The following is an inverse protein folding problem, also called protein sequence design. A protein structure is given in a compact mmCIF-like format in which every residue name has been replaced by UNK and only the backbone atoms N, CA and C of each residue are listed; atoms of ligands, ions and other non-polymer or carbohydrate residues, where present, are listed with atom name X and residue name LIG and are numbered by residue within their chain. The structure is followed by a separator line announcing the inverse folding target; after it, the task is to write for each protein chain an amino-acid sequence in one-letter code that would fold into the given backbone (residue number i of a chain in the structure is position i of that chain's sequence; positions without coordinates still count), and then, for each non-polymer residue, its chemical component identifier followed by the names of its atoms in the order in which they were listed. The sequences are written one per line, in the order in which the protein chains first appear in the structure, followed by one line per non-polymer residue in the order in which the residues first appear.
data_IF_651112132029
#
_entry.id   IF_651112132029
#
_cell.length_a   1.000
_cell.length_b   1.000
_cell.length_c   1.000
_cell.angle_alpha   90.00
_cell.angle_beta   90.00
_cell.angle_gamma   90.00
#
_symmetry.space_group_name_H-M   'P 1'
#
loop_
_entity.id
_entity.type
_entity.pdbx_description
1 polymer ?
#
# COMPACT_ATOMS: atom_id res chain seq x y z
N UNK A 1 8.24 -12.57 -8.33
CA UNK A 1 7.53 -11.48 -7.04
C UNK A 1 5.73 -11.98 -6.63
N UNK A 2 5.88 -12.13 -5.81
CA UNK A 2 4.61 -12.48 -5.09
C UNK A 2 3.33 -11.65 -5.58
N UNK A 3 2.67 -12.19 -6.14
CA UNK A 3 1.41 -11.21 -7.44
C UNK A 3 0.90 -10.37 -6.31
N UNK A 4 1.37 -8.51 -6.39
CA UNK A 4 0.75 -7.97 -5.84
C UNK A 4 -0.97 -8.43 -6.09
N UNK A 5 -2.11 -7.92 -4.99
CA UNK A 5 -3.50 -8.01 -4.72
C UNK A 5 -4.19 -6.85 -5.12
N UNK A 6 -5.30 -6.80 -5.73
CA UNK A 6 -6.23 -5.48 -5.57
C UNK A 6 -6.32 -4.95 -4.37
N UNK A 7 -6.14 -3.81 -4.23
CA UNK A 7 -6.13 -3.40 -2.74
C UNK A 7 -8.26 -2.97 -2.88
N UNK A 8 -8.24 -3.66 -1.03
CA UNK A 8 -9.50 -3.76 -0.05
C UNK A 8 -9.94 -2.17 -0.10
N UNK A 9 -11.48 -1.94 0.07
CA UNK A 9 -11.90 -0.31 0.70
C UNK A 9 -11.00 0.27 1.49
N UNK A 10 -10.70 -0.19 2.54
CA UNK A 10 -9.28 0.59 3.62
C UNK A 10 -8.21 0.64 2.78
N UNK A 11 -7.45 0.09 2.25
CA UNK A 11 -6.34 -0.03 1.64
C UNK A 11 -6.42 1.05 0.32
N UNK A 12 -7.23 1.32 -0.38
CA UNK A 12 -7.39 2.31 -1.02
C UNK A 12 -7.50 3.34 -0.22
N UNK A 13 -8.48 3.50 0.43
CA UNK A 13 -8.35 4.75 1.61
C UNK A 13 -6.97 5.33 1.49
N UNK A 14 -6.29 4.36 2.50
CA UNK A 14 -4.67 4.52 2.79
C UNK A 14 -4.02 4.94 1.36
N UNK A 15 -3.89 4.03 0.45
CA UNK A 15 -3.18 4.74 -1.11
C UNK A 15 -3.36 6.16 -1.10
N UNK A 16 -4.90 6.46 -0.98
CA UNK A 16 -5.43 7.92 -1.46
C UNK A 16 -4.42 8.57 -0.38
N UNK A 17 -4.56 8.86 1.22
CA UNK A 17 -3.73 9.22 2.08
C UNK A 17 -2.78 9.19 1.94
N UNK A 18 -1.70 8.51 1.18
CA UNK A 18 -0.59 8.95 0.16
C UNK A 18 -0.03 9.58 -0.73
N UNK A 19 -1.44 10.26 -1.16
CA UNK A 19 -1.38 11.00 -2.41
C UNK A 19 -1.27 10.12 -3.75
N UNK A 20 -1.74 8.92 -3.21
CA UNK A 20 -1.16 8.02 -4.79
C UNK A 20 -2.63 7.60 -5.26
N UNK A 21 -2.60 7.14 -6.39
CA UNK A 21 -3.90 6.61 -6.98
C UNK A 21 -4.05 5.49 -7.31
N UNK A 22 -4.92 4.81 -6.52
CA UNK A 22 -4.91 3.14 -6.06
C UNK A 22 -5.27 2.28 -7.25
N UNK A 23 -5.62 2.82 -8.32
CA UNK A 23 -5.76 1.69 -9.81
C UNK A 23 -4.54 1.47 -10.17
N UNK A 24 -3.24 2.05 -9.74
CA UNK A 24 -2.02 1.78 -10.39
C UNK A 24 -1.35 1.36 -9.46
N UNK A 25 -1.83 0.74 -7.95
CA UNK A 25 -0.98 0.33 -7.23
C UNK A 25 -1.76 -0.75 -6.73
N UNK A 26 -0.69 -2.16 -6.33
CA UNK A 26 -1.30 -3.35 -6.30
C UNK A 26 -0.42 -3.66 -4.60
N UNK A 27 -1.19 -4.32 -3.73
CA UNK A 27 -1.01 -4.52 -2.31
C UNK A 27 -0.24 -5.52 -2.35
N UNK A 28 0.91 -5.64 -1.82
CA UNK A 28 1.80 -6.67 -1.67
C UNK A 28 1.90 -7.38 -0.25
N UNK A 29 2.25 -6.57 0.28
CA UNK A 29 2.04 -6.75 2.10
C UNK A 29 0.91 -5.97 3.03
N UNK A 30 0.28 -6.70 3.66
CA UNK A 30 -0.58 -5.61 4.89
C UNK A 30 -0.48 -6.42 5.65
N UNK A 31 0.15 -6.35 6.69
CA UNK A 31 0.23 -6.33 8.36
C UNK A 31 0.37 -5.30 9.45
N UNK A 32 -0.11 -5.51 10.54
CA UNK A 32 -0.20 -4.33 11.70
C UNK A 32 1.13 -3.52 11.40
N UNK A 33 2.02 -3.89 11.28
CA UNK A 33 3.47 -3.27 11.26
C UNK A 33 3.86 -2.41 9.65
N UNK A 34 2.93 -2.86 8.82
CA UNK A 34 3.80 -2.56 7.50
C UNK A 34 2.89 -2.58 6.01
N UNK A 35 2.58 -1.47 5.94
CA UNK A 35 2.38 -1.73 4.36
C UNK A 35 2.57 -1.05 3.20
N UNK A 36 3.24 -2.77 2.22
CA UNK A 36 4.29 -2.40 1.10
C UNK A 36 2.74 -2.40 -0.07
N UNK A 37 3.06 -1.73 -1.49
CA UNK A 37 2.13 -1.83 -2.44
C UNK A 37 3.49 -1.63 -3.61
N UNK A 38 2.88 -2.32 -4.51
CA UNK A 38 4.03 -2.05 -5.94
C UNK A 38 3.36 -1.42 -7.22
N UNK A 39 3.68 -0.44 -8.00
CA UNK A 39 3.15 0.07 -8.98
C UNK A 39 3.05 -1.07 -10.14
N UNK A 40 1.31 -0.75 -10.97
CA UNK A 40 1.48 -2.14 -11.82
C UNK A 40 2.39 -1.81 -13.20
N UNK A 41 2.85 -0.16 -13.36
CA UNK A 41 3.55 -0.32 -14.53
C UNK A 41 5.15 0.14 -14.65
N UNK A 42 4.99 0.87 -13.70
CA UNK A 42 7.07 0.62 -13.35
C UNK A 42 7.16 -0.07 -12.26
N UNK A 43 6.86 -1.04 -11.49
CA UNK A 43 7.08 -2.05 -10.86
C UNK A 43 7.73 -0.88 -9.54
N UNK A 44 7.54 0.19 -9.49
CA UNK A 44 8.08 0.91 -8.08
C UNK A 44 7.83 0.08 -7.17
N UNK A 45 7.99 -0.12 -6.09
CA UNK A 45 7.82 -0.59 -4.79
C UNK A 45 7.72 0.83 -3.38
N UNK A 46 5.97 0.99 -2.76
CA UNK A 46 6.39 2.12 -1.86
C UNK A 46 5.94 0.76 -0.61
N UNK A 47 6.93 1.58 0.46
CA UNK A 47 6.67 0.78 2.00
C UNK A 47 6.20 1.55 2.96
N UNK A 48 5.19 2.00 3.62
CA UNK A 48 4.69 2.34 4.73
C UNK A 48 4.95 1.68 6.28
N UNK A 49 5.63 2.00 7.17
CA UNK A 49 5.47 1.55 8.55
C UNK A 49 4.26 2.20 8.97
N UNK A 50 3.43 1.24 9.46
CA UNK A 50 2.82 1.64 10.41
C UNK A 50 2.05 1.98 11.89
N UNK A 51 3.40 1.15 12.34
CA UNK A 51 3.32 0.97 13.43
C UNK A 51 3.75 2.75 14.17
N UNK A 52 4.42 3.40 13.65
CA UNK A 52 4.60 4.88 14.23
C UNK A 52 3.20 5.83 14.18
N UNK A 53 2.00 4.92 13.29
CA UNK A 53 0.90 6.04 13.05
C UNK A 53 -0.23 5.52 14.33
N UNK A 54 0.26 5.13 15.31
CA UNK A 54 -0.31 4.56 16.82
C UNK A 54 -0.40 5.34 17.93
N UNK A 55 0.83 6.60 17.53
CA UNK A 55 1.15 7.65 18.54
C UNK A 55 1.13 9.31 18.44
N UNK A 56 -0.18 9.32 18.02
CA UNK A 56 -0.94 10.75 17.52
C UNK A 56 -2.24 10.40 18.02
#
# INVERSE_FOLDING_TARGET
MKHGKNPTRAQKKRIKEMGLNFKNWLVVKDTPDLFQIVNRVSGNIRTKNKRLEVGR
#
